data_IF_357934333180
#
_entry.id   IF_357934333180
#
_cell.length_a   1.000
_cell.length_b   1.000
_cell.length_c   1.000
_cell.angle_alpha   90.00
_cell.angle_beta   90.00
_cell.angle_gamma   90.00
#
_symmetry.space_group_name_H-M   'P 1'
#
loop_
_entity.id
_entity.type
_entity.pdbx_description
1 polymer ?
#
# COMPACT_ATOMS: atom_id res chain seq x y z
N UNK A 1 36.11 -7.17 13.95
CA UNK A 1 34.47 -7.69 13.96
C UNK A 1 34.25 -6.89 12.87
N UNK A 2 33.05 -7.51 11.88
CA UNK A 2 32.87 -7.12 10.49
C UNK A 2 31.42 -6.31 10.76
N UNK A 3 31.89 -4.63 10.80
CA UNK A 3 30.52 -3.90 10.72
C UNK A 3 29.77 -3.60 9.84
N UNK A 4 30.11 -4.25 8.08
CA UNK A 4 29.15 -4.14 7.53
C UNK A 4 28.88 -5.40 6.61
N UNK A 5 27.18 -5.53 6.60
CA UNK A 5 26.21 -6.27 6.39
C UNK A 5 27.13 -6.79 4.78
N UNK A 6 27.88 -6.03 4.17
CA UNK A 6 28.80 -6.33 2.69
C UNK A 6 29.57 -7.26 3.42
N UNK A 7 30.58 -7.27 4.52
CA UNK A 7 31.31 -8.20 4.66
C UNK A 7 30.92 -9.24 5.15
N UNK A 8 29.79 -9.31 6.06
CA UNK A 8 29.32 -10.65 7.06
C UNK A 8 28.70 -11.34 5.51
N UNK A 9 27.56 -11.02 4.60
CA UNK A 9 27.51 -12.02 3.17
C UNK A 9 28.73 -12.34 2.58
N UNK A 10 29.67 -11.33 1.74
CA UNK A 10 31.09 -12.27 1.33
C UNK A 10 31.24 -13.05 2.68
N UNK A 11 31.86 -12.57 3.97
CA UNK A 11 32.12 -14.49 4.57
C UNK A 11 31.63 -15.05 4.63
N UNK A 12 29.87 -15.32 4.32
CA UNK A 12 29.05 -16.39 4.67
C UNK A 12 28.72 -17.26 3.29
N UNK A 13 28.83 -16.09 2.16
CA UNK A 13 28.77 -17.18 1.18
C UNK A 13 30.50 -17.42 0.51
N UNK A 14 31.49 -16.37 0.95
CA UNK A 14 32.58 -17.16 0.59
C UNK A 14 33.19 -18.07 1.20
N UNK A 15 32.93 -18.31 2.49
CA UNK A 15 33.18 -19.49 3.27
C UNK A 15 32.29 -20.89 2.95
N UNK A 16 31.04 -20.74 2.24
CA UNK A 16 30.03 -21.52 2.11
C UNK A 16 30.67 -22.36 0.57
N UNK A 17 31.33 -21.40 -0.24
CA UNK A 17 32.03 -21.31 -1.65
C UNK A 17 33.15 -22.37 -1.37
N UNK A 18 34.02 -21.92 -0.56
CA UNK A 18 34.91 -22.59 -0.22
C UNK A 18 34.90 -24.26 0.29
N UNK A 19 34.12 -24.12 1.74
CA UNK A 19 33.12 -25.64 1.86
C UNK A 19 33.42 -26.23 0.74
N UNK A 20 32.07 -25.91 0.44
CA UNK A 20 31.90 -26.90 -1.10
C UNK A 20 33.09 -27.39 -1.71
N UNK A 21 33.96 -26.15 -2.34
CA UNK A 21 35.07 -26.42 -3.28
C UNK A 21 35.93 -27.72 -2.50
N UNK A 22 36.20 -27.53 -1.26
CA UNK A 22 36.74 -28.05 -0.27
C UNK A 22 36.79 -29.60 -0.66
N UNK A 23 35.43 -29.54 -0.25
CA UNK A 23 34.33 -30.62 0.17
C UNK A 23 34.74 -31.82 -1.38
N UNK A 24 34.44 -31.04 -2.18
CA UNK A 24 34.37 -31.70 -3.85
C UNK A 24 35.55 -31.69 -4.20
N UNK A 25 36.75 -31.12 -3.84
CA UNK A 25 38.05 -31.75 -4.04
C UNK A 25 38.67 -32.61 -2.77
N UNK A 26 38.26 -32.74 -1.59
CA UNK A 26 38.14 -34.04 -0.72
C UNK A 26 37.99 -34.94 -1.71
N UNK A 27 36.67 -35.07 -1.95
CA UNK A 27 35.70 -36.31 -2.53
C UNK A 27 36.60 -36.32 -3.64
N UNK A 28 37.16 -35.78 -4.41
CA UNK A 28 37.69 -36.83 -6.33
C UNK A 28 39.36 -37.12 -5.53
N UNK A 29 39.84 -36.54 -4.34
CA UNK A 29 41.14 -37.24 -3.96
C UNK A 29 40.70 -38.66 -3.32
N UNK A 30 39.79 -38.57 -2.76
CA UNK A 30 39.61 -40.04 -1.88
C UNK A 30 39.08 -41.29 -3.41
N UNK A 31 38.25 -40.44 -4.02
CA UNK A 31 37.61 -41.39 -5.46
C UNK A 31 38.84 -41.38 -5.86
N UNK A 32 39.73 -41.17 -6.17
CA UNK A 32 41.06 -41.31 -7.09
C UNK A 32 42.02 -42.22 -6.45
N UNK A 33 42.41 -42.29 -4.71
CA UNK A 33 43.04 -43.14 -4.11
C UNK A 33 42.07 -44.49 -4.46
N UNK A 34 41.12 -44.39 -4.29
CA UNK A 34 40.01 -45.66 -4.25
C UNK A 34 40.19 -46.40 -5.52
N UNK A 35 40.47 -45.37 -6.45
CA UNK A 35 40.30 -46.34 -7.74
C UNK A 35 41.87 -46.61 -8.55
N UNK A 36 42.47 -45.75 -7.94
CA UNK A 36 44.07 -46.17 -8.18
C UNK A 36 44.69 -47.74 -7.65
N UNK A 37 44.36 -47.57 -6.07
CA UNK A 37 44.64 -48.95 -5.32
C UNK A 37 43.87 -49.92 -5.76
N UNK A 38 42.53 -50.19 -6.22
CA UNK A 38 42.21 -51.04 -7.09
C UNK A 38 42.89 -51.80 -8.62
N UNK A 39 42.80 -50.77 -9.03
CA UNK A 39 43.60 -50.39 -10.35
C UNK A 39 45.20 -51.42 -10.40
N UNK A 40 45.92 -50.66 -9.55
CA UNK A 40 47.23 -51.21 -9.17
C UNK A 40 47.73 -52.53 -8.75
N UNK A 41 46.87 -52.78 -7.75
CA UNK A 41 46.74 -54.10 -7.04
C UNK A 41 46.07 -55.54 -7.89
N UNK A 42 45.35 -54.79 -9.13
CA UNK A 42 45.03 -56.04 -10.03
C UNK A 42 46.16 -56.34 -11.15
N UNK A 43 47.36 -55.22 -11.37
CA UNK A 43 47.90 -54.91 -12.24
C UNK A 43 49.44 -55.70 -11.49
N UNK A 44 49.53 -55.71 -10.36
CA UNK A 44 50.89 -56.73 -9.85
C UNK A 44 50.42 -57.91 -9.30
N UNK A 45 48.99 -58.17 -9.82
CA UNK A 45 48.54 -59.84 -9.73
C UNK A 45 48.60 -60.35 -10.68
N UNK A 46 48.62 -59.72 -11.90
CA UNK A 46 48.89 -60.23 -13.43
C UNK A 46 50.00 -59.96 -14.17
N UNK A 47 51.17 -59.79 -13.15
CA UNK A 47 52.63 -59.38 -13.75
C UNK A 47 53.46 -60.62 -12.53
N UNK A 48 52.67 -61.82 -12.71
CA UNK A 48 53.92 -63.45 -12.27
C UNK A 48 53.99 -63.98 -13.86
N UNK A 49 55.22 -64.04 -14.21
CA UNK A 49 55.26 -64.70 -15.47
C UNK A 49 54.70 -66.22 -15.42
N UNK A 50 53.90 -66.64 -16.59
CA UNK A 50 53.66 -68.26 -16.81
C UNK A 50 54.61 -68.70 -17.60
N UNK A 51 55.68 -69.48 -16.55
CA UNK A 51 56.71 -69.97 -16.88
C UNK A 51 55.68 -70.95 -18.29
N UNK A 52 56.59 -71.52 -19.58
CA UNK A 52 56.36 -72.03 -20.58
C UNK A 52 55.36 -73.20 -20.30
N UNK A 53 54.28 -73.44 -20.69
CA UNK A 53 53.60 -75.41 -21.16
C UNK A 53 53.26 -74.66 -22.14
N UNK A 54 53.40 -75.23 -23.45
CA UNK A 54 52.93 -75.83 -24.07
C UNK A 54 52.06 -75.42 -25.31
N UNK A 55 51.91 -75.36 -26.32
CA UNK A 55 51.68 -75.13 -27.66
C UNK A 55 50.24 -76.30 -27.64
N UNK A 56 49.57 -75.54 -27.99
CA UNK A 56 48.31 -76.70 -28.82
C UNK A 56 47.31 -75.68 -29.44
N UNK A 57 46.35 -75.92 -30.55
CA UNK A 57 45.68 -74.73 -31.43
C UNK A 57 44.43 -75.63 -31.31
N UNK A 58 43.62 -74.95 -30.24
CA UNK A 58 42.11 -75.38 -30.76
C UNK A 58 41.37 -74.24 -30.63
N UNK A 59 40.81 -74.38 -32.18
CA UNK A 59 39.56 -73.57 -32.57
C UNK A 59 37.93 -73.64 -31.98
N UNK A 60 37.25 -72.53 -31.43
CA UNK A 60 35.62 -72.75 -31.30
C UNK A 60 35.08 -72.27 -30.27
N UNK A 61 34.38 -71.21 -30.45
CA UNK A 61 33.15 -71.15 -29.98
C UNK A 61 33.08 -70.82 -28.53
N UNK A 62 32.73 -69.27 -28.26
CA UNK A 62 32.21 -68.48 -26.97
C UNK A 62 31.10 -69.22 -26.59
N UNK A 63 31.23 -69.20 -25.48
CA UNK A 63 30.09 -69.33 -23.88
C UNK A 63 30.71 -68.94 -22.87
N UNK A 64 29.32 -68.67 -21.96
CA UNK A 64 29.90 -67.71 -21.02
C UNK A 64 30.64 -68.01 -20.21
N UNK A 65 31.37 -67.29 -19.44
CA UNK A 65 32.52 -67.44 -18.66
C UNK A 65 31.54 -67.37 -17.01
N UNK A 66 31.69 -68.64 -16.41
CA UNK A 66 31.26 -68.83 -14.99
C UNK A 66 32.62 -68.47 -14.21
N UNK A 67 32.39 -67.78 -12.94
CA UNK A 67 33.80 -67.80 -12.18
C UNK A 67 34.12 -69.50 -11.43
N UNK A 68 35.52 -68.77 -11.85
CA UNK A 68 36.68 -70.20 -11.80
C UNK A 68 36.83 -70.27 -10.36
N UNK A 69 37.00 -71.03 -9.55
CA UNK A 69 36.96 -71.37 -8.04
C UNK A 69 38.88 -70.90 -7.70
N UNK A 70 39.13 -70.45 -6.93
CA UNK A 70 40.56 -70.18 -6.66
C UNK A 70 40.74 -71.59 -6.31
N UNK A 71 41.85 -72.16 -7.61
CA UNK A 71 43.00 -72.81 -7.67
C UNK A 71 43.87 -73.15 -6.26
N UNK A 72 43.73 -73.82 -5.34
CA UNK A 72 45.11 -74.08 -4.46
C UNK A 72 46.22 -74.45 -4.97
N UNK A 73 47.15 -73.29 -4.44
CA UNK A 73 48.37 -73.35 -4.71
C UNK A 73 49.25 -74.49 -4.29
N UNK A 74 49.89 -74.92 -5.37
CA UNK A 74 50.82 -76.27 -4.76
C UNK A 74 51.83 -75.94 -3.84
N UNK A 75 51.61 -76.26 -2.69
CA UNK A 75 52.10 -76.11 -1.14
C UNK A 75 53.66 -77.03 -1.82
N UNK A 76 54.83 -75.59 -1.81
CA UNK A 76 56.15 -76.60 -1.84
C UNK A 76 56.96 -76.17 -2.37
N UNK A 77 57.11 -74.75 -3.33
CA UNK A 77 58.29 -74.35 -3.79
C UNK A 77 58.45 -72.93 -3.34
N UNK A 78 59.72 -73.20 -2.59
CA UNK A 78 60.79 -71.76 -2.07
C UNK A 78 61.28 -70.85 -3.05
N UNK A 79 60.41 -69.63 -3.06
CA UNK A 79 61.54 -68.72 -4.44
C UNK A 79 62.60 -68.50 -4.07
N UNK A 80 62.89 -68.65 -4.69
CA UNK A 80 64.96 -68.67 -5.14
C UNK A 80 64.91 -67.06 -4.73
N UNK A 81 66.03 -66.99 -4.19
CA UNK A 81 66.51 -65.16 -3.96
C UNK A 81 66.72 -64.22 -4.67
N UNK A 82 66.66 -64.70 -6.52
CA UNK A 82 66.89 -63.85 -7.29
C UNK A 82 65.57 -63.35 -7.33
N UNK A 83 64.28 -64.21 -6.98
CA UNK A 83 62.94 -63.96 -7.47
C UNK A 83 62.12 -63.07 -6.15
N UNK A 84 62.97 -63.16 -5.13
CA UNK A 84 63.04 -62.74 -4.17
C UNK A 84 63.63 -60.92 -4.12
N UNK A 85 64.64 -61.21 -4.47
CA UNK A 85 64.65 -59.83 -4.91
C UNK A 85 64.39 -58.74 -6.40
N UNK A 86 63.87 -59.51 -7.13
CA UNK A 86 63.05 -58.64 -8.08
C UNK A 86 61.54 -58.75 -7.16
N UNK A 87 60.81 -59.69 -6.94
CA UNK A 87 60.04 -59.03 -5.36
C UNK A 87 59.83 -57.46 -4.83
N UNK A 88 60.82 -57.45 -3.82
CA UNK A 88 61.37 -56.76 -3.14
C UNK A 88 62.00 -55.17 -4.22
N UNK A 89 62.49 -55.45 -5.38
CA UNK A 89 62.75 -54.42 -5.91
C UNK A 89 61.42 -53.77 -6.99
N UNK A 90 60.69 -54.54 -7.16
CA UNK A 90 59.49 -53.99 -7.77
C UNK A 90 58.34 -53.64 -6.95
N UNK A 91 58.47 -54.10 -5.42
CA UNK A 91 57.30 -53.68 -4.89
C UNK A 91 57.95 -51.73 -3.94
N UNK A 92 59.31 -51.90 -4.39
CA UNK A 92 59.71 -50.25 -3.77
C UNK A 92 59.66 -49.38 -4.91
N UNK A 93 59.58 -49.80 -6.07
CA UNK A 93 59.64 -48.83 -7.37
C UNK A 93 57.94 -48.77 -7.22
N UNK A 94 57.47 -49.77 -7.48
CA UNK A 94 55.81 -49.38 -6.72
C UNK A 94 55.30 -48.39 -5.91
N UNK A 95 55.51 -48.38 -4.45
CA UNK A 95 55.23 -48.02 -3.56
C UNK A 95 56.21 -46.38 -3.86
N UNK A 96 57.49 -46.02 -4.59
CA UNK A 96 58.01 -44.99 -4.58
C UNK A 96 57.28 -44.15 -5.66
N UNK A 97 57.06 -44.82 -6.76
CA UNK A 97 56.17 -44.22 -7.61
C UNK A 97 54.48 -43.84 -6.78
N UNK A 98 54.04 -44.53 -6.43
CA UNK A 98 52.81 -44.24 -5.84
C UNK A 98 52.56 -43.20 -4.67
N UNK A 99 53.94 -43.28 -4.07
CA UNK A 99 54.15 -41.45 -2.86
C UNK A 99 54.52 -40.60 -3.69
N UNK A 100 55.00 -40.71 -4.98
CA UNK A 100 55.59 -39.45 -5.44
C UNK A 100 54.29 -38.96 -6.30
N UNK A 101 53.66 -40.05 -7.33
CA UNK A 101 51.93 -39.31 -7.81
C UNK A 101 51.04 -38.85 -6.54
N UNK A 102 51.30 -39.45 -5.16
CA UNK A 102 50.40 -38.68 -4.12
C UNK A 102 50.40 -37.44 -3.78
N UNK A 103 52.35 -37.21 -3.77
CA UNK A 103 52.52 -35.91 -3.14
C UNK A 103 52.14 -34.86 -4.21
N UNK A 104 52.25 -35.43 -5.68
CA UNK A 104 51.88 -34.31 -6.62
C UNK A 104 50.47 -33.86 -7.05
N UNK A 105 49.47 -35.22 -6.92
CA UNK A 105 47.95 -34.95 -6.41
C UNK A 105 47.64 -34.01 -5.42
N UNK A 106 48.46 -33.81 -3.86
CA UNK A 106 47.86 -33.25 -2.86
C UNK A 106 49.01 -31.84 -3.59
N UNK A 107 49.78 -31.90 -4.12
CA UNK A 107 49.90 -30.26 -4.49
C UNK A 107 48.99 -29.77 -5.18
N UNK A 108 49.01 -30.25 -6.40
CA UNK A 108 47.94 -29.83 -7.37
C UNK A 108 46.53 -29.14 -6.85
N UNK A 109 45.87 -30.06 -6.22
CA UNK A 109 44.99 -29.97 -5.04
C UNK A 109 44.98 -28.84 -4.44
N UNK A 110 45.79 -28.30 -3.43
CA UNK A 110 45.93 -27.36 -2.37
C UNK A 110 46.13 -25.86 -3.05
N UNK A 111 46.96 -26.34 -4.28
CA UNK A 111 46.84 -24.89 -5.60
C UNK A 111 45.60 -24.88 -6.11
N UNK A 112 44.87 -25.85 -6.43
CA UNK A 112 43.44 -25.42 -7.11
C UNK A 112 42.44 -24.77 -5.76
N UNK A 113 42.47 -25.68 -4.83
CA UNK A 113 42.10 -24.96 -3.84
C UNK A 113 41.82 -23.44 -3.31
N UNK A 114 43.54 -23.18 -2.84
CA UNK A 114 43.72 -22.07 -3.02
C UNK A 114 43.44 -21.09 -4.04
N UNK A 115 43.53 -21.77 -5.41
CA UNK A 115 42.85 -20.97 -6.53
C UNK A 115 41.29 -20.67 -6.08
N UNK A 116 40.91 -21.66 -6.18
CA UNK A 116 39.66 -21.62 -6.11
C UNK A 116 38.81 -20.68 -4.69
N UNK A 117 39.24 -21.04 -3.75
CA UNK A 117 39.02 -19.62 -2.41
C UNK A 117 39.47 -18.45 -3.01
N UNK A 118 40.29 -18.18 -3.15
CA UNK A 118 40.78 -16.90 -3.92
C UNK A 118 39.11 -15.93 -4.88
N UNK A 119 39.15 -16.92 -6.09
CA UNK A 119 38.15 -16.60 -6.91
C UNK A 119 36.55 -16.29 -6.21
N UNK A 120 36.21 -17.44 -5.05
CA UNK A 120 34.99 -17.57 -4.31
C UNK A 120 34.65 -16.34 -3.90
N UNK A 121 36.21 -16.17 -3.01
CA UNK A 121 36.01 -14.43 -2.06
C UNK A 121 35.81 -13.03 -2.69
N UNK A 122 36.36 -13.55 -3.97
CA UNK A 122 36.52 -12.10 -5.08
C UNK A 122 35.46 -11.97 -5.33
N UNK A 123 34.69 -13.23 -5.95
CA UNK A 123 33.04 -13.59 -6.71
C UNK A 123 32.15 -12.89 -5.57
N UNK A 124 32.34 -13.55 -4.46
CA UNK A 124 31.63 -13.20 -3.28
C UNK A 124 31.27 -11.57 -2.63
N UNK A 125 32.36 -11.25 -3.16
CA UNK A 125 32.44 -9.67 -2.69
C UNK A 125 32.09 -8.72 -3.85
N UNK A 126 31.86 -9.26 -4.94
CA UNK A 126 31.69 -8.95 -5.99
C UNK A 126 30.34 -8.63 -6.38
N UNK A 127 29.68 -9.65 -5.83
CA UNK A 127 28.21 -10.30 -5.91
C UNK A 127 27.39 -9.26 -4.67
N UNK A 128 28.20 -9.40 -3.59
CA UNK A 128 27.52 -9.03 -2.41
C UNK A 128 27.70 -6.95 -2.72
N UNK A 129 28.29 -6.66 -3.39
CA UNK A 129 28.68 -5.01 -3.85
C UNK A 129 27.58 -4.56 -4.80
N UNK A 130 27.31 -5.61 -5.53
CA UNK A 130 26.20 -5.31 -6.61
C UNK A 130 24.89 -5.55 -5.79
N UNK A 131 24.37 -6.44 -5.47
CA UNK A 131 23.37 -6.86 -4.80
C UNK A 131 22.73 -5.58 -3.34
N UNK A 132 23.73 -5.15 -3.17
CA UNK A 132 23.51 -4.22 -1.90
C UNK A 132 23.92 -2.59 -2.32
N UNK A 133 23.96 -2.23 -3.03
CA UNK A 133 24.48 -1.02 -3.82
C UNK A 133 22.92 -0.12 -3.56
N UNK A 134 21.61 -0.88 -4.35
CA UNK A 134 20.68 -0.78 -4.81
C UNK A 134 20.09 0.05 -3.32
N UNK A 135 19.72 -0.85 -2.18
CA UNK A 135 19.80 -1.15 -0.77
C UNK A 135 20.39 -0.13 -0.17
N UNK A 136 21.95 0.63 -0.51
CA UNK A 136 22.23 2.01 0.11
C UNK A 136 22.03 3.24 -0.32
N UNK A 137 21.04 3.09 -1.96
CA UNK A 137 21.10 4.34 -2.85
C UNK A 137 19.46 4.25 -1.98
N UNK A 138 18.58 3.40 -1.49
CA UNK A 138 17.28 3.49 -1.02
C UNK A 138 17.27 4.40 0.31
N UNK A 139 18.30 4.02 0.79
CA UNK A 139 18.68 3.96 2.98
C UNK A 139 19.16 5.93 2.86
N UNK A 140 20.01 6.02 1.70
CA UNK A 140 20.73 7.38 1.59
C UNK A 140 19.55 8.26 1.34
N UNK A 141 18.73 8.07 0.43
CA UNK A 141 17.92 9.11 0.12
C UNK A 141 16.69 8.75 0.78
N UNK A 142 16.26 8.09 1.41
CA UNK A 142 15.71 7.87 2.55
C UNK A 142 15.89 8.96 3.84
N UNK A 143 17.45 8.74 4.34
CA UNK A 143 17.72 9.34 5.13
C UNK A 143 18.11 11.32 4.85
N UNK A 144 17.87 11.32 3.60
CA UNK A 144 18.02 12.92 3.18
C UNK A 144 16.80 13.66 2.83
N UNK A 145 15.47 12.90 2.86
CA UNK A 145 14.26 13.42 3.07
C UNK A 145 13.98 14.09 4.30
N UNK A 146 13.63 15.43 4.25
CA UNK A 146 13.20 16.28 5.09
C UNK A 146 11.91 17.04 4.57
N UNK A 147 11.15 17.34 5.89
CA UNK A 147 9.81 18.48 4.96
C UNK A 147 10.25 19.62 3.65
N UNK A 148 11.71 19.65 3.55
CA UNK A 148 11.90 20.61 2.66
C UNK A 148 12.20 20.00 1.24
N UNK A 149 12.93 19.27 1.19
CA UNK A 149 13.14 17.95 -0.10
C UNK A 149 12.32 17.10 0.30
N UNK A 150 11.10 16.96 -0.43
CA UNK A 150 10.23 15.62 -0.48
C UNK A 150 10.00 15.52 -1.86
N UNK A 151 10.47 16.30 -2.86
CA UNK A 151 10.39 16.11 -4.25
C UNK A 151 11.98 15.20 -4.81
N UNK A 152 13.11 15.01 -4.11
CA UNK A 152 14.06 13.60 -3.97
C UNK A 152 12.72 12.46 -4.84
N UNK A 153 13.31 11.94 -5.41
CA UNK A 153 12.67 10.11 -5.74
C UNK A 153 14.16 9.61 -5.88
N UNK A 154 13.93 8.49 -5.58
CA UNK A 154 14.80 7.36 -5.57
C UNK A 154 15.47 6.83 -6.70
N UNK A 155 14.36 7.15 -8.03
CA UNK A 155 14.21 6.51 -9.29
C UNK A 155 15.69 5.31 -9.76
N UNK A 156 15.38 4.74 -8.91
CA UNK A 156 16.10 2.90 -8.99
C UNK A 156 16.40 2.49 -10.33
N UNK A 157 17.42 3.08 -10.83
CA UNK A 157 17.85 2.55 -12.65
C UNK A 157 18.29 1.01 -12.27
N UNK A 158 17.82 0.40 -11.87
CA UNK A 158 18.10 -1.13 -11.31
C UNK A 158 16.73 -2.05 -12.47
N UNK A 159 17.22 -3.95 -13.13
CA UNK A 159 16.56 -4.05 -13.80
C UNK A 159 15.14 -4.60 -13.20
N UNK A 160 14.14 -5.49 -13.60
CA UNK A 160 13.03 -5.31 -12.74
C UNK A 160 13.43 -6.51 -11.88
N UNK A 161 12.70 -6.35 -10.73
CA UNK A 161 12.98 -7.13 -9.87
C UNK A 161 12.45 -6.26 -8.24
N UNK A 162 12.86 -7.06 -7.33
CA UNK A 162 11.62 -6.39 -5.39
C UNK A 162 12.15 -5.27 -5.22
N UNK A 163 13.36 -5.16 -5.45
CA UNK A 163 14.28 -4.05 -5.15
C UNK A 163 13.27 -2.85 -6.10
N UNK A 164 13.41 -2.79 -7.41
CA UNK A 164 12.85 -1.77 -8.11
C UNK A 164 11.47 -1.50 -7.55
N UNK A 165 10.73 -2.68 -7.64
CA UNK A 165 9.26 -2.54 -6.90
C UNK A 165 9.20 -1.96 -5.33
N UNK A 166 10.39 -2.19 -4.66
CA UNK A 166 10.45 -1.67 -3.35
C UNK A 166 10.42 0.52 -3.62
N UNK A 167 11.41 0.76 -4.46
CA UNK A 167 11.58 2.18 -4.58
C UNK A 167 10.71 2.36 -5.22
N UNK A 168 10.10 1.94 -6.36
CA UNK A 168 8.52 2.85 -6.76
C UNK A 168 7.74 2.48 -5.56
N UNK A 169 7.45 1.83 -5.06
CA UNK A 169 6.44 2.03 -3.67
C UNK A 169 6.73 3.24 -3.11
N UNK A 170 7.98 3.16 -2.57
CA UNK A 170 8.65 4.57 -1.80
C UNK A 170 7.97 5.95 -2.48
N UNK A 171 8.65 5.85 -3.75
CA UNK A 171 8.38 6.96 -4.56
C UNK A 171 7.14 7.29 -4.60
N UNK A 172 6.00 6.42 -5.04
CA UNK A 172 5.14 6.62 -4.96
C UNK A 172 4.13 7.12 -3.34
N UNK A 173 4.90 6.54 -2.25
CA UNK A 173 4.64 7.27 -1.26
C UNK A 173 4.82 8.69 -1.22
N UNK A 174 6.32 9.29 -1.86
CA UNK A 174 6.74 10.16 -1.72
C UNK A 174 5.59 11.28 -2.43
N UNK A 175 5.38 11.11 -3.22
CA UNK A 175 4.45 12.01 -4.48
C UNK A 175 2.81 11.96 -3.48
N UNK A 176 2.65 11.08 -2.78
CA UNK A 176 1.71 11.20 -1.86
C UNK A 176 1.69 12.24 -0.59
N UNK A 177 2.83 12.24 -0.18
CA UNK A 177 3.30 12.98 0.82
C UNK A 177 3.50 14.49 0.36
N UNK A 178 4.21 14.41 -0.56
CA UNK A 178 4.51 15.97 -1.38
C UNK A 178 3.27 16.48 -1.75
N UNK A 179 2.13 15.87 -2.05
CA UNK A 179 1.40 16.62 -2.32
C UNK A 179 0.08 17.02 -1.23
N UNK A 180 -0.25 16.79 -0.41
CA UNK A 180 -0.70 16.08 1.34
C UNK A 180 0.39 17.59 1.53
N UNK A 181 1.56 17.89 1.86
CA UNK A 181 2.58 19.17 2.35
C UNK A 181 2.21 20.43 1.55
N UNK A 182 2.35 20.05 0.25
CA UNK A 182 1.67 21.25 -0.67
C UNK A 182 0.54 21.57 -0.58
N UNK A 183 -0.43 20.62 -0.47
CA UNK A 183 -2.43 21.21 -0.02
C UNK A 183 -2.18 22.17 1.21
N UNK A 184 -1.25 21.11 2.30
CA UNK A 184 -1.45 21.89 3.72
C UNK A 184 -0.58 23.38 3.61
N UNK A 185 0.55 23.65 3.11
CA UNK A 185 0.81 25.16 2.92
C UNK A 185 -0.23 25.78 1.75
N UNK A 186 -0.64 24.91 0.96
CA UNK A 186 -1.69 26.15 -0.12
C UNK A 186 -2.69 26.49 1.55
N UNK A 187 -3.42 25.87 2.05
CA UNK A 187 -3.85 25.62 2.87
C UNK A 187 -4.03 27.24 3.79
N UNK A 188 -2.76 26.66 4.41
CA UNK A 188 -2.17 27.74 5.33
C UNK A 188 -1.85 29.38 5.07
N UNK A 189 -1.56 28.65 3.86
CA UNK A 189 -1.46 30.63 2.79
C UNK A 189 -2.69 30.61 3.11
N UNK A 190 -3.62 30.16 2.38
CA UNK A 190 -5.22 31.36 1.33
C UNK A 190 -5.81 31.62 3.20
N UNK A 191 -6.00 30.72 4.61
CA UNK A 191 -6.29 31.36 5.70
C UNK A 191 -5.36 32.33 6.11
N UNK A 192 -4.45 32.36 5.67
CA UNK A 192 -3.85 33.62 6.93
C UNK A 192 -4.37 34.78 5.70
N UNK A 193 -4.17 34.68 4.25
CA UNK A 193 -4.92 35.43 3.63
C UNK A 193 -6.38 35.99 3.51
N UNK A 194 -7.31 34.97 3.60
CA UNK A 194 -8.51 35.05 3.30
C UNK A 194 -8.60 35.88 5.13
N UNK A 195 -7.96 35.47 6.36
CA UNK A 195 -7.91 36.43 7.90
C UNK A 195 -7.43 37.91 7.52
N UNK A 196 -6.38 38.54 6.70
CA UNK A 196 -6.10 39.49 7.09
C UNK A 196 -6.52 40.26 6.00
N UNK A 197 -7.68 40.23 5.07
CA UNK A 197 -8.51 40.88 4.56
C UNK A 197 -9.33 41.59 5.25
N UNK A 198 -10.24 41.07 6.19
CA UNK A 198 -11.52 41.51 7.34
C UNK A 198 -10.19 42.28 8.61
N UNK A 199 -9.08 42.03 9.00
CA UNK A 199 -8.65 42.55 9.65
C UNK A 199 -8.17 44.35 9.13
N UNK A 200 -7.78 43.84 7.82
CA UNK A 200 -7.55 45.58 7.30
C UNK A 200 -8.65 46.22 7.09
N UNK A 201 -10.14 45.64 6.45
CA UNK A 201 -11.13 46.33 6.74
C UNK A 201 -11.23 46.78 7.78
N UNK A 202 -11.49 46.18 9.03
CA UNK A 202 -11.97 46.94 10.53
C UNK A 202 -10.38 47.74 10.74
N UNK A 203 -9.66 47.26 10.52
CA UNK A 203 -8.41 48.50 10.83
C UNK A 203 -8.86 50.05 10.21
N UNK A 204 -9.21 49.55 8.64
CA UNK A 204 -9.30 50.86 7.76
C UNK A 204 -10.89 51.84 8.31
N UNK A 205 -11.98 51.27 8.93
CA UNK A 205 -12.92 51.36 8.93
C UNK A 205 -13.17 52.35 10.58
N UNK A 206 -11.99 51.90 11.52
CA UNK A 206 -11.59 52.66 12.99
C UNK A 206 -10.66 53.62 12.77
N UNK A 207 -9.71 53.45 11.88
CA UNK A 207 -8.52 54.65 11.59
C UNK A 207 -9.13 55.45 11.18
N UNK A 208 -9.96 55.26 9.63
CA UNK A 208 -10.08 56.23 8.26
C UNK A 208 -12.07 56.71 8.64
N UNK A 209 -12.30 55.70 9.25
CA UNK A 209 -13.86 55.94 9.34
C UNK A 209 -14.31 56.63 10.71
N UNK A 210 -13.58 56.60 11.58
CA UNK A 210 -13.53 57.66 12.94
C UNK A 210 -12.45 58.55 13.06
N UNK A 211 -12.48 58.55 12.43
CA UNK A 211 -11.41 60.08 12.48
C UNK A 211 -12.23 61.28 12.08
N UNK A 212 -11.48 62.48 12.92
CA UNK A 212 -12.55 64.11 12.71
C UNK A 212 -13.41 63.59 14.12
N UNK A 213 -14.55 64.14 13.82
CA UNK A 213 -15.72 64.57 14.39
C UNK A 213 -17.29 64.17 13.75
N UNK A 214 -17.24 62.22 13.67
CA UNK A 214 -18.16 61.65 12.25
C UNK A 214 -19.64 61.67 12.58
N UNK A 215 -20.32 62.04 12.02
CA UNK A 215 -21.76 62.50 12.39
C UNK A 215 -22.12 60.96 12.84
N UNK A 216 -23.30 61.11 13.91
CA UNK A 216 -24.18 59.66 14.29
C UNK A 216 -24.13 58.49 13.48
N UNK A 217 -25.14 58.92 12.47
CA UNK A 217 -25.56 58.46 11.42
C UNK A 217 -23.93 57.56 10.65
N UNK A 218 -22.56 58.31 10.69
CA UNK A 218 -21.44 57.58 10.76
C UNK A 218 -21.24 56.36 10.89
N UNK A 219 -21.12 56.85 12.34
CA UNK A 219 -20.63 56.08 13.45
C UNK A 219 -21.63 54.75 13.33
N UNK A 220 -22.73 54.99 13.84
CA UNK A 220 -23.59 53.44 13.63
C UNK A 220 -23.49 52.86 12.04
N UNK A 221 -22.83 53.36 11.20
CA UNK A 221 -22.64 52.24 9.96
C UNK A 221 -21.89 51.81 9.96
N UNK A 222 -20.65 52.58 10.96
CA UNK A 222 -19.24 51.85 11.20
C UNK A 222 -19.33 51.01 11.87
N UNK A 223 -20.41 50.99 12.76
CA UNK A 223 -20.02 49.90 13.80
C UNK A 223 -20.59 48.72 13.28
N UNK A 224 -21.81 49.21 12.27
CA UNK A 224 -22.70 47.69 11.95
C UNK A 224 -21.70 47.20 11.07
N UNK A 225 -20.69 47.66 9.84
CA UNK A 225 -19.93 47.29 9.49
C UNK A 225 -18.95 46.45 10.17
N UNK A 226 -18.49 46.86 10.98
CA UNK A 226 -17.04 46.11 11.92
C UNK A 226 -18.24 45.02 12.19
N UNK A 227 -19.06 45.33 12.93
CA UNK A 227 -19.77 43.71 13.32
C UNK A 227 -20.14 43.00 12.35
N UNK A 228 -20.64 43.08 11.34
CA UNK A 228 -20.71 42.22 10.27
C UNK A 228 -19.26 41.56 9.66
N UNK A 229 -18.37 42.34 9.73
CA UNK A 229 -16.95 41.95 9.40
C UNK A 229 -16.30 41.15 10.40
N UNK A 230 -16.31 40.89 11.89
CA UNK A 230 -16.53 40.55 13.08
C UNK A 230 -16.80 38.65 13.14
N UNK A 231 -18.38 39.07 12.44
CA UNK A 231 -19.46 37.84 12.64
C UNK A 231 -18.71 37.18 11.36
N UNK A 232 -18.45 37.68 10.33
CA UNK A 232 -17.87 36.68 9.18
C UNK A 232 -16.54 36.32 9.27
N UNK A 233 -15.63 36.53 9.86
CA UNK A 233 -14.11 36.34 10.48
C UNK A 233 -14.18 35.51 11.31
N UNK A 234 -15.34 35.51 12.34
CA UNK A 234 -16.02 34.24 13.67
C UNK A 234 -16.34 33.10 12.60
N UNK A 235 -17.04 32.80 11.95
CA UNK A 235 -17.80 31.85 10.73
C UNK A 235 -16.31 31.40 10.11
N UNK A 236 -15.22 32.68 9.68
CA UNK A 236 -14.34 31.71 9.04
C UNK A 236 -13.51 30.80 9.74
N UNK A 237 -13.20 31.29 11.02
CA UNK A 237 -12.23 30.75 12.18
C UNK A 237 -12.92 29.13 12.60
N UNK A 238 -14.49 29.50 12.56
CA UNK A 238 -14.98 27.95 12.78
C UNK A 238 -15.11 27.29 11.63
N UNK A 239 -15.16 27.52 10.75
CA UNK A 239 -14.84 26.63 9.09
C UNK A 239 -13.76 25.57 9.17
N UNK A 240 -12.40 26.89 9.70
CA UNK A 240 -10.97 26.24 9.33
C UNK A 240 -11.19 25.26 11.12
N UNK A 241 -11.39 25.15 12.14
CA UNK A 241 -11.62 24.85 12.82
C UNK A 241 -12.46 23.73 12.80
N UNK A 242 -13.48 23.47 12.26
CA UNK A 242 -14.28 22.38 11.84
C UNK A 242 -13.50 21.66 11.07
N UNK A 243 -13.26 22.05 9.76
CA UNK A 243 -11.96 21.32 8.35
C UNK A 243 -11.12 20.51 9.66
N UNK A 244 -10.33 21.37 10.63
CA UNK A 244 -9.47 20.43 11.07
C UNK A 244 -9.68 19.07 11.93
N UNK A 245 -10.99 19.74 12.10
CA UNK A 245 -11.45 18.21 13.49
C UNK A 245 -11.79 17.41 12.56
N UNK A 246 -12.58 17.83 11.58
CA UNK A 246 -13.18 16.08 10.48
C UNK A 246 -11.91 15.68 9.59
N UNK A 247 -10.91 16.49 9.36
CA UNK A 247 -9.68 15.56 9.11
C UNK A 247 -9.45 14.58 9.93
N UNK A 248 -9.43 14.71 11.37
CA UNK A 248 -8.61 13.91 12.26
C UNK A 248 -9.39 12.66 12.64
N UNK A 249 -11.27 12.57 12.11
CA UNK A 249 -11.56 11.49 12.11
C UNK A 249 -12.89 11.81 13.41
N UNK A 250 -14.31 10.78 13.38
CA UNK A 250 -14.94 10.78 14.73
C UNK A 250 -14.51 10.36 15.76
N UNK A 251 -14.49 11.25 16.92
CA UNK A 251 -13.79 10.36 18.37
C UNK A 251 -15.10 9.57 18.66
N UNK A 252 -16.42 10.51 18.74
CA UNK A 252 -17.56 9.84 18.98
C UNK A 252 -18.81 9.98 17.90
N UNK A 253 -19.39 8.63 17.65
CA UNK A 253 -20.48 8.77 17.22
C UNK A 253 -22.17 8.13 17.88
N UNK A 254 -23.25 8.70 17.74
CA UNK A 254 -24.18 8.87 18.16
C UNK A 254 -25.50 8.75 17.04
N UNK A 255 -26.46 8.09 17.04
CA UNK A 255 -27.65 8.10 15.88
C UNK A 255 -28.13 9.48 16.00
N UNK A 256 -27.87 9.75 14.80
CA UNK A 256 -28.80 11.15 14.58
C UNK A 256 -29.99 10.74 13.42
N UNK A 257 -30.63 11.70 13.71
CA UNK A 257 -31.68 12.16 12.69
C UNK A 257 -31.75 12.64 11.69
N UNK A 258 -31.35 12.76 10.49
CA UNK A 258 -30.63 13.82 9.47
C UNK A 258 -31.93 14.34 8.62
N UNK A 259 -33.08 13.53 8.66
CA UNK A 259 -34.43 14.64 8.47
C UNK A 259 -35.03 15.43 9.17
N UNK A 260 -35.17 14.76 10.76
CA UNK A 260 -35.69 16.10 11.84
C UNK A 260 -34.31 17.44 11.67
N UNK A 261 -33.00 16.91 11.62
CA UNK A 261 -31.85 18.27 11.68
C UNK A 261 -31.99 18.97 10.43
N UNK A 262 -31.98 18.45 9.01
CA UNK A 262 -32.64 19.22 7.91
C UNK A 262 -33.85 20.23 8.06
N UNK A 263 -34.80 19.39 8.35
CA UNK A 263 -36.40 20.47 8.96
C UNK A 263 -35.81 21.85 9.86
N UNK A 264 -35.00 21.17 11.11
CA UNK A 264 -34.48 22.09 11.55
C UNK A 264 -33.71 23.48 11.02
N UNK A 265 -32.76 22.88 10.29
CA UNK A 265 -31.82 24.34 9.67
C UNK A 265 -32.65 24.37 8.63
N UNK A 266 -33.66 24.50 7.83
CA UNK A 266 -34.29 24.99 6.93
C UNK A 266 -35.32 25.67 7.11
N UNK A 267 -35.66 26.16 8.47
CA UNK A 267 -37.13 26.38 9.29
C UNK A 267 -36.06 27.52 9.79
N UNK A 268 -34.07 27.43 10.12
CA UNK A 268 -33.74 28.51 10.29
C UNK A 268 -32.72 29.48 9.51
N UNK A 269 -33.03 28.84 8.55
CA UNK A 269 -32.28 29.35 7.07
C UNK A 269 -33.06 30.60 6.37
N UNK A 270 -32.74 31.90 6.34
CA UNK A 270 -33.62 32.45 5.77
C UNK A 270 -33.65 32.17 3.93
N UNK A 271 -34.77 32.34 3.43
CA UNK A 271 -34.66 32.05 1.94
C UNK A 271 -35.70 32.41 1.20
N UNK A 272 -36.23 33.80 1.77
CA UNK A 272 -37.17 34.90 0.75
C UNK A 272 -37.17 35.29 0.01
N UNK A 273 -37.83 34.74 -0.85
CA UNK A 273 -38.02 34.84 -2.26
C UNK A 273 -37.68 33.52 -2.94
N UNK A 274 -37.46 32.35 -2.56
CA UNK A 274 -37.16 31.52 -3.00
C UNK A 274 -38.05 30.02 -2.95
N UNK A 275 -38.78 29.36 -3.68
CA UNK A 275 -39.23 28.34 -3.93
C UNK A 275 -38.77 27.23 -3.31
N UNK A 276 -39.22 26.31 -2.23
CA UNK A 276 -38.86 25.35 -1.61
C UNK A 276 -39.62 24.16 -1.82
N UNK A 277 -39.02 23.19 -2.09
CA UNK A 277 -39.60 21.54 -2.32
C UNK A 277 -38.66 20.55 -1.14
N UNK A 278 -39.35 20.34 -0.17
CA UNK A 278 -39.57 19.23 0.73
C UNK A 278 -39.98 17.76 0.16
N UNK A 279 -38.94 17.17 0.79
CA UNK A 279 -39.18 15.38 0.59
C UNK A 279 -38.45 14.68 1.58
N UNK A 280 -38.46 14.80 2.88
CA UNK A 280 -37.61 14.30 4.17
C UNK A 280 -38.10 13.15 4.89
N UNK A 281 -38.04 11.87 4.20
CA UNK A 281 -37.96 10.72 4.54
C UNK A 281 -37.69 10.65 6.22
N UNK A 282 -38.13 9.79 7.07
CA UNK A 282 -37.25 9.37 8.36
C UNK A 282 -35.65 8.84 7.79
N UNK A 283 -34.68 9.48 8.03
CA UNK A 283 -33.39 8.76 8.04
C UNK A 283 -32.13 8.93 9.27
N UNK A 284 -32.07 7.86 9.61
CA UNK A 284 -31.06 8.20 10.95
C UNK A 284 -29.67 7.28 10.46
N UNK A 285 -29.07 8.00 10.77
CA UNK A 285 -27.69 8.01 10.64
C UNK A 285 -26.12 7.88 11.42
N UNK A 286 -25.15 7.03 11.81
CA UNK A 286 -24.37 7.46 13.02
C UNK A 286 -23.13 8.34 12.47
N UNK A 287 -23.00 9.09 13.31
CA UNK A 287 -22.01 10.53 13.19
C UNK A 287 -21.88 11.09 14.47
N UNK A 288 -21.52 12.46 14.25
CA UNK A 288 -21.39 13.50 15.21
C UNK A 288 -22.29 14.27 14.86
N UNK A 289 -23.22 15.07 16.12
CA UNK A 289 -24.34 15.51 15.37
C UNK A 289 -24.16 16.83 14.81
N UNK A 290 -23.33 17.62 15.81
CA UNK A 290 -22.82 19.26 15.78
C UNK A 290 -22.26 19.01 14.22
N UNK A 291 -21.39 18.26 13.87
CA UNK A 291 -20.41 18.24 12.39
C UNK A 291 -21.81 17.88 11.71
N UNK A 292 -22.83 17.29 11.79
CA UNK A 292 -23.77 17.17 10.38
C UNK A 292 -25.10 17.75 10.39
N UNK A 293 -25.03 18.82 11.67
CA UNK A 293 -25.59 20.17 11.40
C UNK A 293 -25.18 21.03 10.64
N UNK A 294 -23.85 21.40 11.22
CA UNK A 294 -22.80 21.92 10.19
C UNK A 294 -22.64 21.71 8.43
N UNK A 295 -22.70 20.60 8.23
CA UNK A 295 -23.11 19.58 7.14
C UNK A 295 -23.81 20.30 6.16
N UNK A 296 -25.29 20.17 6.52
CA UNK A 296 -27.00 20.58 6.54
C UNK A 296 -26.75 22.15 6.38
N UNK A 297 -26.35 22.76 7.41
CA UNK A 297 -26.10 24.24 7.44
C UNK A 297 -25.64 24.88 5.69
N UNK A 298 -24.37 24.21 5.91
CA UNK A 298 -23.30 24.69 4.69
C UNK A 298 -23.84 24.79 3.39
N UNK A 299 -24.76 23.04 3.27
CA UNK A 299 -25.55 23.15 2.23
C UNK A 299 -26.73 24.11 1.95
N UNK A 300 -27.50 23.82 2.36
CA UNK A 300 -28.54 25.45 2.59
C UNK A 300 -27.95 26.75 2.60
N UNK A 301 -27.26 26.95 3.84
CA UNK A 301 -26.66 28.13 3.15
C UNK A 301 -26.24 28.44 1.89
N UNK A 302 -25.09 28.10 1.03
CA UNK A 302 -25.04 27.37 -0.21
C UNK A 302 -25.97 27.55 -1.09
N UNK A 303 -27.06 26.85 -0.78
CA UNK A 303 -27.96 27.10 -2.01
C UNK A 303 -28.93 28.06 -1.99
N UNK A 304 -28.99 28.77 -0.77
CA UNK A 304 -29.76 30.49 -0.66
C UNK A 304 -28.71 31.10 -1.82
N UNK A 305 -27.48 31.31 -1.12
CA UNK A 305 -26.47 32.17 -1.33
C UNK A 305 -26.24 31.95 -2.44
N UNK A 306 -26.22 31.00 -3.51
CA UNK A 306 -25.55 30.87 -5.29
C UNK A 306 -27.11 30.25 -5.72
N UNK A 307 -28.31 31.01 -4.94
CA UNK A 307 -29.08 30.83 -6.01
C UNK A 307 -29.78 31.80 -7.13
N UNK A 308 -30.66 31.96 -8.02
CA UNK A 308 -31.17 33.41 -8.21
C UNK A 308 -32.27 33.95 -8.01
N UNK A 309 -32.92 34.89 -8.09
CA UNK A 309 -33.97 35.30 -7.57
C UNK A 309 -35.62 34.68 -8.11
N UNK A 310 -36.46 34.14 -7.46
CA UNK A 310 -37.37 33.71 -7.64
C UNK A 310 -36.74 32.00 -7.91
N UNK A 311 -35.52 31.84 -7.88
CA UNK A 311 -35.34 30.28 -7.99
C UNK A 311 -35.99 29.62 -6.78
N UNK A 312 -35.31 28.45 -7.29
CA UNK A 312 -35.80 26.90 -5.95
C UNK A 312 -34.96 26.22 -5.25
N UNK A 313 -35.04 25.71 -4.08
CA UNK A 313 -33.84 24.72 -3.30
C UNK A 313 -35.06 23.45 -3.26
N UNK A 314 -34.21 22.17 -3.49
CA UNK A 314 -34.74 20.95 -3.16
C UNK A 314 -34.18 20.52 -1.99
N UNK A 315 -34.65 19.55 -1.61
CA UNK A 315 -33.88 19.10 -0.34
C UNK A 315 -34.50 17.74 -0.02
N UNK A 316 -34.18 16.68 0.03
CA UNK A 316 -34.73 15.41 0.28
C UNK A 316 -33.66 14.47 1.23
N UNK A 317 -34.85 13.52 1.95
CA UNK A 317 -33.68 12.17 2.20
C UNK A 317 -34.42 11.11 2.29
N UNK A 318 -33.30 10.23 1.68
CA UNK A 318 -34.03 8.85 1.18
C UNK A 318 -33.15 8.00 1.97
N UNK A 319 -33.89 6.98 2.64
CA UNK A 319 -33.33 5.71 3.07
C UNK A 319 -32.88 4.79 2.12
N UNK A 320 -31.65 3.81 2.12
CA UNK A 320 -31.45 3.21 1.23
C UNK A 320 -32.02 1.94 1.72
N UNK A 321 -32.70 1.24 0.27
CA UNK A 321 -33.27 0.37 0.16
C UNK A 321 -32.65 -0.40 0.94
N UNK A 322 -32.80 -1.55 1.44
CA UNK A 322 -32.64 -2.46 2.55
C UNK A 322 -32.38 -3.91 1.50
N UNK A 323 -31.43 -4.23 1.60
CA UNK A 323 -30.63 -5.19 -0.19
C UNK A 323 -32.02 -6.74 0.31
N UNK A 324 -32.23 -6.75 -1.15
CA UNK A 324 -33.17 -7.66 -1.08
C UNK A 324 -32.56 -9.21 0.00
N UNK A 325 -33.50 -9.19 0.68
CA UNK A 325 -33.35 -10.12 1.66
C UNK A 325 -33.01 -11.56 0.63
N UNK A 326 -32.04 -12.30 1.09
CA UNK A 326 -31.57 -13.44 -0.09
C UNK A 326 -31.98 -14.51 0.08
N UNK A 327 -32.82 -14.74 -1.01
CA UNK A 327 -33.59 -15.66 -0.86
C UNK A 327 -33.19 -17.01 -0.78
N UNK A 328 -33.05 -17.55 0.64
CA UNK A 328 -32.62 -18.62 0.89
C UNK A 328 -33.22 -19.66 -0.34
N UNK A 329 -32.57 -20.26 -0.83
CA UNK A 329 -32.93 -21.18 -2.20
C UNK A 329 -33.09 -22.53 -0.99
N UNK A 330 -34.05 -22.75 -0.40
CA UNK A 330 -34.56 -23.92 0.67
C UNK A 330 -34.29 -24.94 -0.51
N UNK A 331 -33.12 -26.54 -0.41
CA UNK A 331 -33.56 -27.63 -1.74
C UNK A 331 -35.07 -27.87 -1.41
N UNK A 332 -35.52 -27.93 -2.81
CA UNK A 332 -36.62 -28.74 -3.20
C UNK A 332 -37.00 -30.37 -2.83
N UNK A 333 -37.22 -30.55 -1.53
CA UNK A 333 -37.53 -31.52 -1.06
C UNK A 333 -39.22 -31.87 -0.18
N UNK A 334 -39.78 -32.89 -0.98
CA UNK A 334 -41.16 -33.09 -0.71
C UNK A 334 -42.05 -32.46 -0.22
N UNK A 335 -43.03 -32.04 -1.31
CA UNK A 335 -44.34 -31.51 -0.76
C UNK A 335 -45.65 -32.73 -0.19
N UNK A 336 -46.20 -32.65 0.74
CA UNK A 336 -47.15 -33.05 1.15
C UNK A 336 -48.32 -32.80 0.90
N UNK A 337 -49.46 -33.85 0.98
CA UNK A 337 -50.57 -32.87 -0.02
C UNK A 337 -51.49 -31.90 0.94
N UNK A 338 -52.45 -30.92 0.67
CA UNK A 338 -53.07 -30.66 0.95
C UNK A 338 -54.00 -30.75 2.14
N UNK A 339 -53.67 -30.16 2.91
CA UNK A 339 -54.93 -29.86 4.24
C UNK A 339 -55.20 -28.25 4.90
N UNK A 340 -56.62 -28.20 4.49
CA UNK A 340 -57.24 -26.75 5.03
C UNK A 340 -56.65 -25.45 5.71
N UNK A 341 -57.12 -24.05 4.47
CA UNK A 341 -56.59 -23.17 4.83
C UNK A 341 -57.24 -22.45 5.97
N UNK A 342 -56.68 -22.44 7.22
CA UNK A 342 -57.35 -21.67 8.66
C UNK A 342 -56.53 -20.31 7.86
N UNK A 343 -57.77 -19.09 8.68
CA UNK A 343 -57.40 -17.72 8.61
C UNK A 343 -56.16 -17.24 9.11
N UNK A 344 -54.81 -16.55 8.26
CA UNK A 344 -53.78 -16.01 9.19
C UNK A 344 -54.61 -15.26 9.94
N UNK A 345 -53.63 -15.09 11.18
CA UNK A 345 -53.95 -14.30 12.31
C UNK A 345 -53.36 -12.70 11.75
N UNK A 346 -54.27 -11.39 11.91
CA UNK A 346 -53.25 -10.31 11.51
C UNK A 346 -52.11 -10.31 12.10
N UNK A 347 -51.11 -9.56 11.33
CA UNK A 347 -50.01 -8.85 11.76
C UNK A 347 -50.05 -7.92 12.86
N UNK A 348 -49.84 -8.67 14.10
CA UNK A 348 -49.53 -6.97 15.06
C UNK A 348 -47.93 -6.42 14.74
N UNK A 349 -48.65 -4.94 14.53
CA UNK A 349 -47.66 -3.85 14.05
C UNK A 349 -46.43 -4.40 15.38
N UNK A 350 -45.59 -4.45 14.46
CA UNK A 350 -44.07 -4.54 15.18
C UNK A 350 -43.69 -3.07 15.94
N UNK A 351 -43.46 -3.82 17.10
CA UNK A 351 -42.86 -2.59 18.20
C UNK A 351 -41.85 -2.12 17.95
N UNK A 352 -41.45 -0.81 18.41
CA UNK A 352 -40.46 -0.04 17.90
C UNK A 352 -38.72 -0.89 18.82
N UNK A 353 -38.76 -1.56 17.58
CA UNK A 353 -37.26 -1.74 17.24
C UNK A 353 -36.29 -0.52 17.14
N UNK A 354 -35.71 -0.03 18.41
CA UNK A 354 -34.37 1.33 18.46
C UNK A 354 -34.15 1.47 17.03
N UNK A 355 -34.09 2.57 16.14
CA UNK A 355 -33.89 2.98 14.97
C UNK A 355 -31.81 2.47 14.98
N UNK A 356 -32.06 1.02 14.22
CA UNK A 356 -30.83 0.91 13.83
C UNK A 356 -30.56 1.80 12.78
N UNK A 357 -29.18 2.77 12.68
CA UNK A 357 -28.92 3.62 11.64
C UNK A 357 -28.85 3.00 10.02
N UNK A 358 -29.89 3.22 9.64
CA UNK A 358 -29.91 2.83 8.26
C UNK A 358 -29.59 3.52 7.21
N UNK A 359 -28.48 3.29 5.94
CA UNK A 359 -27.77 3.71 5.13
C UNK A 359 -29.16 4.58 4.40
N UNK A 360 -28.55 5.55 3.83
CA UNK A 360 -29.57 6.23 3.14
C UNK A 360 -28.67 8.03 2.25
N UNK A 361 -29.59 8.73 1.79
CA UNK A 361 -28.87 10.28 1.00
C UNK A 361 -29.28 10.81 1.23
N UNK A 362 -28.77 12.02 1.62
CA UNK A 362 -29.26 13.36 2.27
C UNK A 362 -28.93 14.50 0.38
N UNK A 363 -30.28 15.01 -0.20
CA UNK A 363 -29.87 15.19 -1.68
C UNK A 363 -30.32 17.13 -1.19
N UNK A 364 -29.57 17.89 -1.51
CA UNK A 364 -29.45 19.37 -1.62
C UNK A 364 -29.50 19.90 -3.20
N UNK A 365 -30.70 20.07 -4.01
CA UNK A 365 -30.25 20.88 -5.48
C UNK A 365 -30.94 22.30 -5.10
N UNK A 366 -30.24 23.29 -6.01
CA UNK A 366 -30.59 24.83 -6.16
C UNK A 366 -30.66 25.13 -7.84
N UNK A 367 -31.37 25.92 -8.03
CA UNK A 367 -31.38 26.36 -9.25
C UNK A 367 -30.23 27.65 -8.93
N UNK A 368 -29.65 27.99 -10.37
CA UNK A 368 -28.54 29.28 -10.46
C UNK A 368 -28.06 29.08 -11.40
N UNK A 369 -27.30 29.67 -11.48
CA UNK A 369 -26.15 30.11 -12.76
C UNK A 369 -25.56 29.04 -13.18
N UNK A 370 -25.14 28.48 -14.54
CA UNK A 370 -25.23 27.52 -15.56
C UNK A 370 -23.38 27.22 -15.07
N UNK A 371 -23.17 25.92 -14.67
CA UNK A 371 -21.32 25.23 -13.87
C UNK A 371 -21.37 24.82 -14.89
N UNK A 372 -20.24 25.08 -15.42
CA UNK A 372 -19.41 23.68 -16.65
C UNK A 372 -19.04 22.54 -15.16
N UNK A 373 -19.83 21.56 -15.76
CA UNK A 373 -19.36 20.65 -14.62
C UNK A 373 -17.66 20.10 -14.92
N UNK A 374 -16.63 20.46 -15.11
CA UNK A 374 -15.24 20.25 -15.46
C UNK A 374 -14.81 21.14 -14.10
N UNK A 375 -15.92 22.00 -13.73
CA UNK A 375 -15.18 23.16 -12.81
C UNK A 375 -15.76 22.65 -11.09
N UNK A 376 -16.93 21.68 -10.80
CA UNK A 376 -17.33 21.23 -9.85
C UNK A 376 -16.33 20.50 -9.24
N UNK A 377 -15.14 19.96 -9.02
CA UNK A 377 -14.73 19.16 -8.46
C UNK A 377 -13.84 19.68 -7.99
N UNK A 378 -13.32 21.52 -8.60
CA UNK A 378 -12.52 22.40 -8.12
C UNK A 378 -13.29 22.82 -6.88
N UNK A 379 -14.70 22.97 -7.00
CA UNK A 379 -15.72 24.35 -5.88
C UNK A 379 -15.42 23.14 -5.01
N UNK A 380 -15.31 21.60 -4.92
CA UNK A 380 -14.92 21.09 -3.04
C UNK A 380 -13.73 21.06 -2.64
N UNK A 381 -12.65 21.59 -3.26
CA UNK A 381 -11.54 22.37 -2.94
C UNK A 381 -11.50 23.82 -1.69
N UNK A 382 -10.52 23.73 -0.84
CA UNK A 382 -11.01 24.52 0.25
C UNK A 382 -10.24 26.14 -0.20
N UNK A 383 -11.11 27.11 0.02
CA UNK A 383 -10.72 28.40 -0.78
C UNK A 383 -11.36 28.60 -2.11
N UNK A 384 -11.72 28.05 -2.78
CA UNK A 384 -12.29 27.94 -4.73
C UNK A 384 -13.34 28.84 -4.33
N UNK A 385 -13.62 29.71 -5.80
CA UNK A 385 -14.67 30.21 -6.09
C UNK A 385 -14.55 30.51 -7.20
N UNK A 386 -15.79 30.72 -8.13
CA UNK A 386 -15.76 30.86 -9.51
C UNK A 386 -15.55 32.08 -9.88
N UNK A 387 -14.42 32.42 -11.07
CA UNK A 387 -13.22 33.36 -11.15
C UNK A 387 -14.07 34.98 -11.68
N UNK A 388 -15.11 34.55 -12.06
CA UNK A 388 -16.25 35.95 -12.12
C UNK A 388 -16.34 36.86 -10.76
N UNK A 389 -16.13 36.63 -9.71
CA UNK A 389 -16.66 36.99 -8.67
C UNK A 389 -16.06 37.32 -7.57
N UNK A 390 -14.68 38.17 -7.87
CA UNK A 390 -13.76 37.40 -6.93
C UNK A 390 -13.64 38.65 -6.50
N UNK A 391 -14.67 39.91 -5.56
CA UNK A 391 -13.95 41.18 -4.98
C UNK A 391 -15.30 41.83 -4.54
N UNK A 392 -16.84 41.08 -4.47
CA UNK A 392 -18.16 41.50 -3.73
C UNK A 392 -17.73 41.01 -2.12
N UNK A 393 -18.27 42.48 -0.91
CA UNK A 393 -18.02 42.06 0.14
C UNK A 393 -18.97 41.55 0.55
N UNK A 394 -19.14 40.33 1.40
CA UNK A 394 -19.83 39.65 1.87
C UNK A 394 -20.33 38.58 1.10
N UNK A 395 -19.31 37.70 0.51
CA UNK A 395 -18.79 36.62 0.26
C UNK A 395 -18.18 35.54 0.97
N UNK A 396 -18.63 34.56 1.31
CA UNK A 396 -17.97 33.70 2.16
C UNK A 396 -16.58 33.15 1.91
N UNK A 397 -15.58 32.51 2.34
CA UNK A 397 -14.40 32.45 2.05
C UNK A 397 -14.13 31.42 1.30
N UNK A 398 -15.03 30.79 0.69
CA UNK A 398 -15.05 29.54 -0.59
C UNK A 398 -14.89 27.98 0.57
N UNK A 399 -14.98 28.17 1.79
CA UNK A 399 -15.15 26.45 2.57
C UNK A 399 -16.12 25.57 3.01
N UNK A 400 -17.46 26.60 2.82
CA UNK A 400 -18.18 25.29 2.60
C UNK A 400 -18.58 24.47 2.02
N UNK A 401 -18.47 24.45 0.83
CA UNK A 401 -18.14 22.61 0.42
C UNK A 401 -17.32 21.92 0.23
N UNK A 402 -16.36 22.16 0.55
CA UNK A 402 -15.07 21.64 1.15
C UNK A 402 -15.16 21.17 2.58
N UNK A 403 -15.82 22.20 3.33
CA UNK A 403 -16.20 21.53 4.67
C UNK A 403 -17.47 20.12 4.53
N UNK A 404 -18.13 20.68 3.92
CA UNK A 404 -19.10 19.56 3.71
C UNK A 404 -18.51 18.12 3.01
N UNK A 405 -17.77 18.41 2.05
CA UNK A 405 -16.76 16.77 1.73
C UNK A 405 -15.78 16.41 2.71
N UNK A 406 -15.10 17.46 3.46
CA UNK A 406 -14.51 17.20 4.86
C UNK A 406 -15.26 16.29 6.08
N UNK A 407 -16.20 16.66 6.04
CA UNK A 407 -17.60 16.27 6.87
C UNK A 407 -18.26 14.77 6.51
N UNK A 408 -18.50 15.03 5.38
CA UNK A 408 -18.69 13.58 4.39
C UNK A 408 -17.95 12.34 4.79
N UNK A 409 -16.37 12.64 4.16
CA UNK A 409 -15.53 11.55 4.57
C UNK A 409 -15.58 11.48 5.80
N UNK A 410 -15.20 12.07 6.91
CA UNK A 410 -15.28 11.98 8.26
C UNK A 410 -16.03 10.57 8.62
N UNK A 411 -17.69 11.08 7.85
CA UNK A 411 -18.38 9.67 8.34
C UNK A 411 -18.25 8.83 7.52
N UNK A 412 -17.39 8.57 7.08
CA UNK A 412 -17.40 7.41 5.77
C UNK A 412 -18.47 7.51 4.50
N UNK A 413 -19.26 8.67 4.55
CA UNK A 413 -20.32 9.23 3.74
C UNK A 413 -19.78 9.37 2.13
N UNK A 414 -20.24 8.89 1.12
CA UNK A 414 -19.62 9.30 -0.15
C UNK A 414 -20.90 10.96 -0.82
N UNK A 415 -19.73 12.00 -1.19
CA UNK A 415 -20.14 13.03 -1.71
C UNK A 415 -20.34 12.74 -2.99
N UNK A 416 -20.97 13.54 -3.84
CA UNK A 416 -21.42 13.85 -5.24
C UNK A 416 -22.32 14.88 -5.57
N UNK A 417 -21.60 15.85 -6.50
CA UNK A 417 -22.00 16.58 -6.67
C UNK A 417 -22.01 17.18 -8.14
N UNK A 418 -23.31 18.06 -8.82
CA UNK A 418 -23.42 17.59 -10.32
C UNK A 418 -24.05 19.04 -10.25
N UNK A 419 -23.51 19.30 -11.52
CA UNK A 419 -23.85 20.67 -12.39
C UNK A 419 -25.33 20.66 -12.94
N UNK A 420 -26.13 21.22 -12.36
CA UNK A 420 -27.50 21.13 -12.84
C UNK A 420 -27.43 21.75 -14.76
N UNK A 421 -28.64 21.05 -15.62
CA UNK A 421 -28.55 21.66 -16.92
C UNK A 421 -28.88 23.18 -16.92
N UNK A 422 -29.18 23.71 -18.13
CA UNK A 422 -29.84 24.87 -18.20
C UNK A 422 -31.07 24.23 -18.66
N UNK A 423 -32.92 25.04 -18.55
CA UNK A 423 -32.38 26.19 -17.88
C UNK A 423 -32.41 26.58 -16.71
N UNK A 424 -32.27 25.86 -15.58
CA UNK A 424 -32.36 25.78 -14.31
C UNK A 424 -30.79 25.93 -13.30
N UNK A 425 -29.96 26.11 -14.51
CA UNK A 425 -28.55 26.02 -14.04
C UNK A 425 -28.66 25.68 -12.16
N UNK A 426 -27.29 26.31 -11.46
CA UNK A 426 -26.85 25.64 -10.00
C UNK A 426 -26.61 24.12 -9.87
N UNK A 427 -26.52 23.92 -8.62
CA UNK A 427 -26.05 22.06 -8.47
C UNK A 427 -26.72 21.70 -7.26
N UNK A 428 -26.36 20.30 -7.76
CA UNK A 428 -26.91 19.42 -6.72
C UNK A 428 -26.42 18.49 -6.26
N UNK A 429 -26.09 18.69 -5.08
CA UNK A 429 -24.87 18.00 -3.83
C UNK A 429 -25.95 16.97 -3.29
N UNK A 430 -25.31 15.57 -3.70
CA UNK A 430 -25.78 14.46 -2.62
C UNK A 430 -24.78 13.75 -1.66
N UNK A 431 -25.47 13.49 -0.31
CA UNK A 431 -24.15 12.94 0.53
C UNK A 431 -24.91 11.60 0.82
N UNK A 432 -24.21 10.33 0.54
CA UNK A 432 -24.87 9.11 0.72
C UNK A 432 -23.96 8.75 2.15
N UNK A 433 -24.73 8.30 2.89
CA UNK A 433 -24.16 7.47 4.22
C UNK A 433 -24.89 5.76 3.98
N UNK A 434 -23.29 5.07 4.71
CA UNK A 434 -23.88 3.79 4.37
C UNK A 434 -24.33 3.08 5.31
N UNK A 435 -24.93 1.89 5.48
CA UNK A 435 -25.87 1.29 6.71
C UNK A 435 -24.83 1.16 7.69
N UNK A 436 -25.04 0.87 8.90
CA UNK A 436 -23.96 0.27 9.89
C UNK A 436 -23.50 -0.67 9.58
N UNK A 437 -24.33 -2.18 8.79
CA UNK A 437 -23.18 -2.77 8.51
C UNK A 437 -22.52 -3.41 8.16
N UNK A 438 -22.26 -2.21 6.85
CA UNK A 438 -21.01 -2.16 5.70
C UNK A 438 -19.95 -1.56 6.20
N UNK A 439 -20.08 -1.11 7.51
CA UNK A 439 -18.78 -0.40 7.77
C UNK A 439 -17.98 -1.54 8.17
N UNK A 440 -17.23 -2.09 8.36
CA UNK A 440 -16.08 -2.69 8.11
C UNK A 440 -14.97 -1.94 8.76
N UNK A 441 -14.02 -2.69 9.87
CA UNK A 441 -13.42 -1.68 10.58
C UNK A 441 -12.46 -1.15 10.00
N UNK A 442 -11.81 0.29 9.70
CA UNK A 442 -11.15 0.52 9.07
C UNK A 442 -9.34 0.04 9.47
N UNK A 443 -8.83 -0.87 8.44
CA UNK A 443 -7.47 -1.17 8.83
C UNK A 443 -6.34 0.02 8.54
#
# INVERSE_FOLDING_TARGET
>A
MLRSERARLTALYGTLLVLAGGGLIALVNVLLRGGLYARISGAVTTAVPRSDAERAPVQGEAAPVLPVPARSQPAGRTPSPEELQQYAVTRNLSTAVEQATLHELLLVSLVALAAFAVLSIWLAWWMAGRVLRPVGVITETARRLSGANLHERIDLKAPPGELRRLADTFDGMLDRMEGLVGAQRRFAANAAHELRTPLAVQRAAAEIGLAGDPSPEKVARIRERLIGVADSSEHLIESLLLLAVSEEGLETTEPVDLAALAEADLAATPHEGLSLLTDLAPLTVRGDRALLDHLIRNLLTNAVRHNRPGGRIELSTTPAEPPPAARTRMPDAARPPTAARTPAPARRPGGPGGPGAQGGVLTVSNTGPVIDPADVPRLLEPFRRRAERRHTAGEGAGLGLSLVASIARAHGAELRAEANPAPGGGMTIQVRFAAAEEAGPAL
#
